data_IF_162794314491
#
_entry.id   IF_162794314491
#
_cell.length_a   1.000
_cell.length_b   1.000
_cell.length_c   1.000
_cell.angle_alpha   90.00
_cell.angle_beta   90.00
_cell.angle_gamma   90.00
#
_symmetry.space_group_name_H-M   'P 1'
#
loop_
_entity.id
_entity.type
_entity.pdbx_description
1 polymer ?
#
# COMPACT_ATOMS: atom_id res chain seq x y z
N UNK A 1 -12.52 -2.01 -12.60
CA UNK A 1 -11.51 -1.55 -12.47
C UNK A 1 -10.06 -1.52 -11.63
N UNK A 2 -9.30 -0.13 -12.15
CA UNK A 2 -8.17 0.19 -12.38
C UNK A 2 -7.53 0.16 -10.96
N UNK A 3 -6.22 0.13 -10.91
CA UNK A 3 -5.05 0.28 -9.04
C UNK A 3 -4.24 1.27 -10.17
N UNK A 4 -4.05 2.41 -9.91
CA UNK A 4 -2.63 3.43 -9.83
C UNK A 4 -2.67 3.55 -8.52
N UNK A 5 -1.30 4.17 -8.81
CA UNK A 5 -0.54 4.72 -7.47
C UNK A 5 -0.25 6.48 -7.73
N UNK A 6 -0.22 7.47 -6.81
CA UNK A 6 -0.15 8.22 -6.71
C UNK A 6 1.67 8.51 -6.31
N UNK A 7 1.96 9.79 -7.02
CA UNK A 7 3.53 10.17 -6.89
C UNK A 7 3.67 9.54 -5.17
N UNK A 8 3.47 10.15 -4.80
CA UNK A 8 3.76 10.10 -3.22
C UNK A 8 3.88 8.63 -2.60
N UNK A 9 2.72 7.86 -3.09
CA UNK A 9 2.98 6.41 -2.60
C UNK A 9 3.41 5.59 -3.45
N UNK A 10 4.04 5.82 -4.54
CA UNK A 10 5.70 5.28 -5.62
C UNK A 10 6.49 5.51 -4.54
N UNK A 11 6.89 6.79 -4.36
CA UNK A 11 7.92 7.33 -3.33
C UNK A 11 8.03 6.57 -2.12
N UNK A 12 7.41 6.11 -1.60
CA UNK A 12 7.06 5.59 -0.23
C UNK A 12 7.21 4.15 0.08
N UNK A 13 6.97 3.70 -1.42
CA UNK A 13 7.36 2.33 -1.40
C UNK A 13 9.09 2.20 -1.99
N UNK A 14 9.24 2.95 -2.77
CA UNK A 14 10.96 2.66 -3.35
C UNK A 14 11.54 3.26 -2.48
N UNK A 15 11.57 4.40 -1.10
CA UNK A 15 12.15 4.39 0.03
C UNK A 15 12.36 3.64 0.85
N UNK A 16 11.39 2.67 1.10
CA UNK A 16 11.32 1.88 1.63
C UNK A 16 12.21 0.31 1.20
N UNK A 17 11.90 0.21 -0.10
CA UNK A 17 12.83 -1.17 -0.89
C UNK A 17 14.35 -0.47 -1.26
N UNK A 18 14.35 0.60 -0.98
CA UNK A 18 15.94 1.08 -0.94
C UNK A 18 16.30 0.75 0.54
N UNK A 19 15.47 1.49 1.39
CA UNK A 19 16.00 1.43 2.78
C UNK A 19 16.81 -0.19 2.99
N UNK A 20 15.47 -1.26 2.71
CA UNK A 20 15.91 -2.68 3.21
C UNK A 20 16.99 -3.26 2.54
N UNK A 21 16.84 -3.15 0.89
CA UNK A 21 18.21 -3.08 0.77
C UNK A 21 19.43 -2.60 0.91
N UNK A 22 19.58 -1.65 1.42
CA UNK A 22 20.90 -1.31 1.97
C UNK A 22 20.77 -1.75 3.15
N UNK A 23 20.44 -2.32 4.07
CA UNK A 23 20.45 -2.62 5.76
C UNK A 23 20.95 -4.13 5.71
N UNK A 24 20.01 -4.57 4.38
CA UNK A 24 20.38 -6.28 4.63
C UNK A 24 21.69 -6.61 3.35
N UNK A 25 22.21 -6.07 2.57
CA UNK A 25 23.21 -5.87 1.83
C UNK A 25 22.32 -6.76 0.15
N UNK A 26 21.41 -7.04 0.33
CA UNK A 26 20.23 -7.67 -0.37
C UNK A 26 18.89 -7.56 -0.80
N UNK A 27 18.55 -7.76 -2.01
CA UNK A 27 17.25 -7.91 -2.95
C UNK A 27 16.26 -8.94 -1.92
N UNK A 28 16.77 -9.83 -1.45
CA UNK A 28 15.25 -10.69 -1.17
C UNK A 28 14.52 -10.13 0.04
N UNK A 29 14.52 -9.24 0.79
CA UNK A 29 13.47 -8.96 1.46
C UNK A 29 12.37 -8.07 0.54
N UNK A 30 13.43 -6.65 0.09
CA UNK A 30 12.41 -6.22 -0.97
C UNK A 30 11.78 -6.70 -1.91
N UNK A 31 12.21 -8.07 -2.48
CA UNK A 31 11.24 -9.02 -3.27
C UNK A 31 10.33 -9.18 -2.84
N UNK A 32 10.57 -9.65 -1.37
CA UNK A 32 9.30 -9.95 -0.21
C UNK A 32 8.20 -8.96 -0.13
N UNK A 33 8.65 -8.02 -0.06
CA UNK A 33 7.58 -6.54 -0.02
C UNK A 33 7.30 -6.21 -1.14
N UNK A 34 7.33 -6.77 -2.69
CA UNK A 34 7.04 -6.24 -3.72
C UNK A 34 6.10 -7.68 -4.31
N UNK A 35 6.50 -8.34 -4.00
CA UNK A 35 5.49 -9.86 -4.17
C UNK A 35 4.24 -9.90 -2.82
N UNK A 36 4.52 -9.14 -1.49
CA UNK A 36 3.17 -9.34 -0.79
C UNK A 36 2.74 -8.13 -1.47
N UNK A 37 3.50 -6.96 -1.59
CA UNK A 37 2.37 -5.56 -2.25
C UNK A 37 1.61 -6.04 -3.68
N UNK A 38 1.90 -7.25 -4.08
CA UNK A 38 1.34 -7.40 -5.87
C UNK A 38 0.01 -8.60 -5.22
N UNK A 39 0.68 -9.48 -4.53
CA UNK A 39 -1.22 -10.14 -4.06
C UNK A 39 -2.14 -8.94 -3.13
N UNK A 40 -1.00 -7.82 -2.22
CA UNK A 40 -2.86 -7.34 -1.35
C UNK A 40 -3.48 -6.22 -2.54
N UNK A 41 -2.72 -5.95 -4.05
CA UNK A 41 -3.52 -5.26 -4.53
C UNK A 41 -4.16 -5.73 -5.33
N UNK A 42 -4.13 -7.00 -5.78
CA UNK A 42 -5.26 -8.20 -5.93
C UNK A 42 -6.36 -8.23 -5.47
N UNK A 43 -5.95 -8.24 -4.14
CA UNK A 43 -6.98 -8.66 -2.62
C UNK A 43 -7.88 -7.47 -2.84
N UNK A 44 -7.38 -6.44 -2.66
CA UNK A 44 -7.94 -4.50 -3.08
C UNK A 44 -9.02 -4.92 -4.19
N UNK A 45 -8.94 -4.90 -5.42
CA UNK A 45 -9.63 -5.16 -6.56
C UNK A 45 -10.49 -6.31 -6.31
N UNK A 46 -10.55 -6.99 -5.74
CA UNK A 46 -11.46 -8.37 -5.60
C UNK A 46 -12.48 -7.37 -4.51
N UNK A 47 -12.35 -6.91 -3.50
CA UNK A 47 -13.03 -6.70 -2.27
C UNK A 47 -12.73 -5.62 -1.60
N UNK A 48 -13.00 -4.42 -2.44
CA UNK A 48 -12.12 -2.91 -1.81
C UNK A 48 -13.02 -2.10 -1.11
N UNK A 49 -13.99 -2.84 -0.90
CA UNK A 49 -14.89 -1.57 0.21
C UNK A 49 -15.10 -2.72 1.65
N UNK A 50 -14.56 -3.45 1.57
CA UNK A 50 -14.48 -4.62 2.83
C UNK A 50 -13.35 -4.19 3.76
N UNK A 51 -12.38 -3.44 3.27
CA UNK A 51 -11.12 -2.74 3.88
C UNK A 51 -11.68 -1.84 4.92
N UNK A 52 -11.11 -1.94 6.33
CA UNK A 52 -10.90 -0.59 7.15
C UNK A 52 -10.89 0.99 6.62
N UNK A 53 -12.08 1.77 6.64
CA UNK A 53 -12.35 2.56 6.43
C UNK A 53 -11.98 3.99 7.39
N UNK A 54 -12.07 5.07 6.63
CA UNK A 54 -11.98 6.60 7.99
C UNK A 54 -12.76 7.73 6.99
N UNK A 55 -13.71 7.38 7.54
CA UNK A 55 -14.72 8.60 7.25
C UNK A 55 -14.04 9.94 6.95
N UNK A 56 -12.72 10.39 8.00
CA UNK A 56 -12.83 11.86 8.19
C UNK A 56 -11.50 11.59 6.98
N UNK A 57 -11.04 11.19 6.64
CA UNK A 57 -9.89 11.25 5.99
C UNK A 57 -10.47 10.78 4.49
N UNK A 58 -11.64 9.96 4.36
CA UNK A 58 -12.21 9.33 3.02
C UNK A 58 -10.90 8.30 2.36
N UNK A 59 -10.35 7.66 3.38
CA UNK A 59 -9.16 6.73 3.12
C UNK A 59 -9.64 5.55 3.55
N UNK A 60 -9.51 4.13 2.73
CA UNK A 60 -9.16 2.95 2.92
C UNK A 60 -7.67 2.62 3.51
N UNK A 61 -8.00 1.35 4.42
CA UNK A 61 -6.48 0.89 5.02
C UNK A 61 -6.28 -0.88 4.65
N UNK A 62 -5.43 -1.17 3.99
CA UNK A 62 -5.09 -2.82 4.17
C UNK A 62 -3.93 -2.84 4.79
N UNK A 63 -3.80 -3.38 5.59
CA UNK A 63 -2.61 -4.22 6.50
C UNK A 63 -2.11 -5.34 5.74
N UNK A 64 -0.84 -5.54 5.54
CA UNK A 64 -0.37 -7.29 4.78
C UNK A 64 1.04 -7.14 5.56
N UNK A 65 1.37 -8.43 4.69
CA UNK A 65 3.23 -9.06 4.95
C UNK A 65 3.10 -9.12 6.57
N UNK A 66 1.93 -9.69 7.16
CA UNK A 66 1.56 -9.96 8.88
C UNK A 66 1.83 -8.76 9.10
N UNK A 67 1.27 -7.45 9.22
CA UNK A 67 0.63 -6.69 9.61
C UNK A 67 1.93 -6.01 9.74
N UNK A 68 3.03 -5.85 8.97
CA UNK A 68 4.33 -4.93 8.92
C UNK A 68 4.34 -3.48 7.83
N UNK A 69 3.36 -3.85 6.94
CA UNK A 69 2.85 -2.32 5.91
C UNK A 69 1.42 -2.61 6.45
N UNK A 70 1.20 -1.21 5.22
CA UNK A 70 0.17 -0.72 5.13
C UNK A 70 -0.21 -0.08 3.99
N UNK A 71 -1.27 0.15 2.94
CA UNK A 71 -1.83 0.27 1.63
C UNK A 71 -2.76 1.18 1.86
N UNK A 72 -2.66 2.64 1.80
CA UNK A 72 -3.94 3.15 2.36
C UNK A 72 -4.45 3.59 0.95
N UNK A 73 -5.90 3.55 0.22
CA UNK A 73 -5.90 4.16 -0.54
C UNK A 73 -7.77 4.97 -0.97
N UNK A 74 -8.26 5.66 -2.03
CA UNK A 74 -9.39 5.97 -2.32
C UNK A 74 -9.32 5.23 -3.99
N UNK A 75 -10.85 5.31 -3.71
CA UNK A 75 -11.93 4.82 -4.84
C UNK A 75 -12.29 6.19 -5.90
N UNK A 76 -12.16 5.94 -6.77
CA UNK A 76 -12.64 7.06 -7.67
C UNK A 76 -13.95 6.12 -8.56
N UNK A 77 -15.06 6.33 -8.47
CA UNK A 77 -16.46 5.54 -8.56
C UNK A 77 -16.66 6.07 -10.44
N UNK A 78 -16.73 7.48 -10.49
CA UNK A 78 -16.85 8.00 -11.56
C UNK A 78 -15.69 7.20 -12.77
N UNK A 79 -14.50 7.28 -12.37
CA UNK A 79 -13.28 6.63 -13.24
C UNK A 79 -13.05 5.58 -13.20
N UNK A 80 -13.84 4.62 -12.45
CA UNK A 80 -13.28 3.28 -12.04
C UNK A 80 -12.25 2.79 -11.47
N UNK A 81 -11.28 3.95 -10.23
CA UNK A 81 -10.01 3.89 -10.38
C UNK A 81 -10.22 3.39 -8.44
N UNK A 82 -8.92 2.87 -8.56
CA UNK A 82 -8.74 2.92 -6.71
C UNK A 82 -7.45 3.13 -7.14
N UNK A 83 -7.38 4.65 -6.13
CA UNK A 83 -5.90 5.35 -6.02
C UNK A 83 -5.51 5.11 -4.96
N UNK A 84 -3.88 4.29 -5.28
CA UNK A 84 -3.23 4.07 -3.48
C UNK A 84 -2.71 5.09 -3.60
N UNK A 85 -2.93 5.79 -2.51
CA UNK A 85 -2.41 7.32 -1.79
C UNK A 85 -1.40 7.46 -0.91
N UNK A 86 -0.93 5.81 -0.23
CA UNK A 86 0.15 6.03 1.11
C UNK A 86 0.62 4.64 1.09
N UNK A 87 1.56 4.33 0.75
CA UNK A 87 2.55 3.16 1.39
C UNK A 87 3.27 3.26 2.71
N UNK A 88 3.00 2.44 3.77
CA UNK A 88 3.64 2.83 5.21
C UNK A 88 3.74 1.59 6.05
N UNK A 89 5.13 1.81 6.65
CA UNK A 89 5.79 0.71 7.33
C UNK A 89 4.53 1.22 8.69
N UNK A 90 4.29 -0.48 9.14
CA UNK A 90 3.14 -0.01 10.25
C UNK A 90 4.23 0.30 11.95
N UNK A 91 5.65 0.13 11.91
CA UNK A 91 6.22 0.75 12.54
C UNK A 91 6.33 2.61 12.59
N UNK A 92 5.59 3.14 11.49
CA UNK A 92 5.73 4.77 11.56
C UNK A 92 4.39 4.93 11.98
N UNK A 93 4.08 6.04 12.36
CA UNK A 93 2.90 6.43 12.91
C UNK A 93 1.76 6.34 11.76
N UNK A 94 0.90 5.97 11.75
CA UNK A 94 -0.18 5.35 10.56
C UNK A 94 -1.57 6.58 10.59
N UNK A 95 -1.83 6.69 9.24
CA UNK A 95 -2.97 7.64 8.81
C UNK A 95 -4.34 7.48 10.32
N UNK A 96 -3.98 6.51 10.24
CA UNK A 96 -5.54 6.20 11.27
C UNK A 96 -5.29 4.79 11.35
#
# INVERSE_FOLDING_TARGET
>A
MQIKWTEEASDSIEQTLDYWYRNNGSFTYSEKILNETEKVQKEILSNHYSKQYSDILDVYRKSFFKGKFSLYYKIDEAEQIIWITDFRSNKQRPLF
#
